data_IF_859072831909
#
_entry.id   IF_859072831909
#
_cell.length_a   1.000
_cell.length_b   1.000
_cell.length_c   1.000
_cell.angle_alpha   90.00
_cell.angle_beta   90.00
_cell.angle_gamma   90.00
#
_symmetry.space_group_name_H-M   'P 1'
#
loop_
_entity.id
_entity.type
_entity.pdbx_description
1 polymer ?
#
# COMPACT_ATOMS: atom_id res chain seq x y z
N UNK A 1 16.87 -6.98 -13.03
CA UNK A 1 15.99 -6.19 -12.21
C UNK A 1 16.24 -6.04 -10.71
N UNK A 2 16.82 -4.88 -10.38
CA UNK A 2 17.68 -4.62 -9.29
C UNK A 2 15.94 -5.32 -7.68
N UNK A 3 16.75 -5.47 -6.81
CA UNK A 3 16.11 -6.28 -5.78
C UNK A 3 14.95 -4.56 -5.19
N UNK A 4 15.68 -3.68 -5.04
CA UNK A 4 14.83 -2.59 -5.02
C UNK A 4 13.14 -2.66 -5.78
N UNK A 5 13.73 -2.72 -6.89
CA UNK A 5 12.38 -3.02 -8.41
C UNK A 5 11.43 -4.04 -7.70
N UNK A 6 12.10 -5.22 -7.44
CA UNK A 6 11.54 -6.46 -6.88
C UNK A 6 10.48 -6.55 -6.17
N UNK A 7 11.06 -5.61 -4.80
CA UNK A 7 9.85 -5.10 -4.01
C UNK A 7 9.00 -4.21 -4.06
N UNK A 8 9.25 -3.04 -5.02
CA UNK A 8 8.62 -1.78 -5.47
C UNK A 8 7.36 -2.96 -6.38
N UNK A 9 7.54 -4.16 -7.29
CA UNK A 9 7.04 -4.95 -8.07
C UNK A 9 5.56 -5.40 -7.10
N UNK A 10 6.32 -6.27 -6.30
CA UNK A 10 5.62 -6.72 -4.97
C UNK A 10 4.13 -5.89 -4.46
N UNK A 11 4.77 -4.39 -3.98
CA UNK A 11 4.27 -3.81 -3.21
C UNK A 11 3.40 -3.30 -4.60
N UNK A 12 3.21 -2.92 -5.63
CA UNK A 12 2.36 -2.80 -6.42
C UNK A 12 1.30 -3.62 -7.06
N UNK A 13 1.65 -4.89 -7.01
CA UNK A 13 0.92 -5.84 -6.95
C UNK A 13 -0.27 -6.26 -6.00
N UNK A 14 0.26 -5.90 -4.53
CA UNK A 14 -0.46 -6.22 -3.34
C UNK A 14 -1.46 -4.83 -3.44
N UNK A 15 -1.19 -3.44 -3.69
CA UNK A 15 -2.10 -2.61 -3.62
C UNK A 15 -2.91 -2.80 -4.80
N UNK A 16 -2.58 -3.51 -5.75
CA UNK A 16 -3.33 -3.57 -6.87
C UNK A 16 -4.37 -4.77 -6.63
N UNK A 17 -3.88 -5.19 -6.01
CA UNK A 17 -5.22 -6.45 -5.33
C UNK A 17 -6.15 -5.78 -4.33
N UNK A 18 -5.87 -5.17 -3.62
CA UNK A 18 -6.53 -4.85 -2.21
C UNK A 18 -7.96 -5.02 -2.41
N UNK A 19 -8.52 -4.23 -3.62
CA UNK A 19 -9.87 -3.93 -4.43
C UNK A 19 -10.73 -5.02 -4.00
N UNK A 20 -10.16 -6.49 -4.86
CA UNK A 20 -10.80 -7.72 -5.35
C UNK A 20 -11.58 -8.34 -3.75
N UNK A 21 -11.06 -7.85 -2.62
CA UNK A 21 -12.08 -8.43 -1.53
C UNK A 21 -13.61 -7.85 -0.67
N UNK A 22 -13.14 -6.48 -0.85
CA UNK A 22 -14.20 -5.45 -0.57
C UNK A 22 -15.59 -5.29 -1.92
N UNK A 23 -14.82 -5.66 -3.25
CA UNK A 23 -15.93 -5.79 -4.03
C UNK A 23 -16.17 -7.44 -4.02
N UNK A 24 -15.99 -8.02 -3.98
CA UNK A 24 -16.83 -9.82 -3.75
C UNK A 24 -17.83 -9.23 -2.52
N UNK A 25 -17.16 -8.59 -1.15
CA UNK A 25 -18.18 -8.39 -0.47
C UNK A 25 -19.13 -7.08 -1.02
N UNK A 26 -19.20 -6.57 -1.49
CA UNK A 26 -20.29 -5.55 -2.36
C UNK A 26 -20.88 -6.72 -3.37
N UNK A 27 -20.49 -7.34 -4.10
CA UNK A 27 -21.24 -8.41 -4.78
C UNK A 27 -21.88 -9.38 -4.00
N UNK A 28 -21.98 -9.69 -3.03
CA UNK A 28 -22.63 -10.25 -1.75
C UNK A 28 -23.51 -9.91 -1.10
N UNK A 29 -23.51 -8.86 -0.88
CA UNK A 29 -24.43 -7.37 -0.51
C UNK A 29 -25.64 -6.75 -1.56
N UNK A 30 -25.10 -6.34 -2.85
CA UNK A 30 -25.66 -5.98 -3.49
C UNK A 30 -26.48 -6.56 -4.81
N UNK A 31 -25.58 -7.62 -5.43
CA UNK A 31 -25.19 -8.23 -6.26
C UNK A 31 -24.94 -7.90 -7.18
N UNK A 32 -24.36 -8.23 -8.11
CA UNK A 32 -23.87 -7.91 -9.48
C UNK A 32 -24.26 -6.64 -10.52
N UNK A 33 -25.75 -6.62 -10.43
CA UNK A 33 -26.63 -5.84 -10.92
C UNK A 33 -26.15 -4.21 -10.46
N UNK A 34 -26.32 -4.43 -8.36
CA UNK A 34 -26.17 -3.44 -7.78
C UNK A 34 -24.52 -3.12 -7.58
N UNK A 35 -23.66 -3.53 -8.39
CA UNK A 35 -22.51 -2.99 -8.54
C UNK A 35 -22.32 -2.31 -9.35
N UNK A 36 -22.60 -2.87 -10.86
CA UNK A 36 -22.36 -2.05 -11.63
C UNK A 36 -23.03 -0.74 -11.37
N UNK A 37 -24.55 -0.92 -10.98
CA UNK A 37 -25.08 0.20 -10.91
C UNK A 37 -24.17 1.56 -10.16
N UNK A 38 -24.78 3.20 -10.10
CA UNK A 38 -24.22 3.81 -9.37
C UNK A 38 -24.94 4.37 -8.12
N UNK A 39 -24.01 4.17 -6.96
CA UNK A 39 -23.61 4.57 -5.57
C UNK A 39 -25.03 5.38 -5.32
N UNK A 40 -26.24 4.66 -4.72
CA UNK A 40 -27.17 5.59 -4.20
C UNK A 40 -27.02 4.99 -2.51
N UNK A 41 -27.66 6.54 -1.73
CA UNK A 41 -27.91 6.38 -0.53
C UNK A 41 -28.74 5.36 0.00
N UNK A 42 -29.48 5.11 -0.70
CA UNK A 42 -30.39 3.27 -0.24
C UNK A 42 -29.66 2.60 -0.27
N UNK A 43 -28.52 2.14 -0.77
CA UNK A 43 -27.69 1.24 -1.13
C UNK A 43 -27.48 0.20 0.17
N UNK A 44 -27.88 -0.92 0.54
CA UNK A 44 -27.31 -1.51 1.79
C UNK A 44 -25.45 -1.62 1.76
N UNK A 45 -25.38 -1.45 3.48
CA UNK A 45 -24.25 -1.10 3.75
C UNK A 45 -23.36 -2.44 3.28
N UNK A 46 -22.24 -1.92 3.09
CA UNK A 46 -20.98 -3.26 3.04
C UNK A 46 -20.68 -3.54 4.57
N UNK A 47 -19.80 -4.77 4.69
CA UNK A 47 -19.44 -4.93 5.91
C UNK A 47 -18.58 -4.28 6.74
N UNK A 48 -18.50 -3.82 7.76
CA UNK A 48 -17.62 -3.02 8.35
C UNK A 48 -16.24 -3.11 8.10
N UNK A 49 -15.79 -4.24 8.50
CA UNK A 49 -14.44 -4.72 7.71
C UNK A 49 -13.86 -4.13 5.85
N UNK A 50 -14.80 -3.98 5.14
CA UNK A 50 -14.37 -3.95 4.09
C UNK A 50 -14.60 -2.60 3.75
N UNK A 51 -15.49 -1.85 4.18
CA UNK A 51 -15.53 -0.56 4.43
C UNK A 51 -13.65 0.74 5.31
N UNK A 52 -13.36 -0.81 6.32
CA UNK A 52 -12.00 -0.09 6.69
C UNK A 52 -10.76 -0.79 5.59
N UNK A 53 -10.83 -1.39 4.96
CA UNK A 53 -10.28 -2.48 3.92
C UNK A 53 -10.24 -1.08 2.50
N UNK A 54 -11.16 -0.50 2.39
CA UNK A 54 -11.14 1.00 1.07
C UNK A 54 -10.29 1.70 1.93
N UNK A 55 -10.58 1.96 2.80
CA UNK A 55 -9.61 2.81 3.90
C UNK A 55 -8.45 2.64 3.98
N UNK A 56 -7.86 1.26 3.89
CA UNK A 56 -6.59 0.80 4.05
C UNK A 56 -6.16 0.83 2.74
N UNK A 57 -6.75 0.40 1.86
CA UNK A 57 -6.62 0.60 0.13
C UNK A 57 -6.32 1.75 -0.50
N UNK A 58 -6.96 3.07 -0.03
CA UNK A 58 -6.59 4.62 -0.19
C UNK A 58 -5.26 5.46 0.44
N UNK A 59 -4.52 4.39 1.45
CA UNK A 59 -3.87 5.11 2.27
C UNK A 59 -2.74 3.98 1.48
N UNK A 60 -2.81 2.85 0.95
CA UNK A 60 -1.54 2.31 0.72
C UNK A 60 -1.26 2.97 -1.47
N UNK A 61 -2.28 3.68 -2.01
CA UNK A 61 -2.52 3.84 -2.62
C UNK A 61 -1.55 5.93 -2.59
N UNK A 62 -1.80 5.91 -1.63
CA UNK A 62 -1.50 7.51 -1.67
C UNK A 62 0.06 7.55 -1.29
N UNK A 63 0.69 6.36 -0.36
CA UNK A 63 1.91 5.78 0.35
C UNK A 63 2.13 5.34 -1.33
N UNK A 64 2.10 4.66 -2.12
CA UNK A 64 2.34 3.83 -2.96
C UNK A 64 3.17 5.31 -4.31
N UNK A 65 2.52 6.41 -4.47
CA UNK A 65 2.74 7.50 -5.09
C UNK A 65 3.31 8.18 -4.50
N UNK A 66 4.11 8.12 -3.33
CA UNK A 66 5.43 8.61 -2.83
C UNK A 66 6.80 7.49 -3.01
N UNK A 67 6.27 6.06 -2.63
CA UNK A 67 7.52 5.14 -2.28
C UNK A 67 7.77 4.98 -3.99
N UNK A 68 7.04 4.71 -4.72
CA UNK A 68 7.49 3.92 -6.19
C UNK A 68 8.41 5.00 -6.92
N UNK A 69 8.12 6.66 -6.88
CA UNK A 69 9.30 8.08 -7.43
C UNK A 69 10.77 7.53 -7.03
N UNK A 70 10.88 7.36 -5.34
CA UNK A 70 11.87 7.13 -4.64
C UNK A 70 12.68 6.02 -5.27
N UNK A 71 11.85 4.77 -5.42
CA UNK A 71 12.68 3.32 -5.78
C UNK A 71 13.44 3.59 -7.39
N UNK A 72 12.07 4.36 -8.34
CA UNK A 72 12.45 5.33 -9.69
C UNK A 72 13.46 5.52 -9.71
N UNK A 73 13.66 6.58 -8.88
CA UNK A 73 15.25 7.46 -8.82
C UNK A 73 16.13 6.72 -8.51
N UNK A 74 16.32 6.16 -7.59
CA UNK A 74 17.66 5.31 -7.17
C UNK A 74 17.99 4.32 -8.39
N UNK A 75 17.11 3.71 -8.96
CA UNK A 75 17.43 2.53 -10.13
C UNK A 75 17.75 3.49 -11.62
N UNK A 76 17.17 4.96 -11.30
CA UNK A 76 18.15 5.59 -12.56
C UNK A 76 19.08 6.27 -12.25
N UNK A 77 19.19 6.65 -11.13
CA UNK A 77 20.95 6.99 -10.86
C UNK A 77 22.03 5.51 -10.62
N UNK A 78 21.50 4.44 -10.94
CA UNK A 78 22.57 3.37 -10.76
C UNK A 78 22.69 3.06 -8.93
N UNK A 79 22.00 3.30 -8.54
CA UNK A 79 22.25 3.48 -6.63
C UNK A 79 21.19 2.17 -5.73
N UNK A 80 22.28 0.95 -5.45
CA UNK A 80 21.63 -0.11 -5.00
C UNK A 80 22.74 -0.41 -3.67
N UNK A 81 21.92 -0.40 -2.78
CA UNK A 81 22.63 -0.65 -1.69
C UNK A 81 21.98 -2.04 -0.92
N UNK A 82 22.41 -2.14 0.10
CA UNK A 82 21.87 -3.24 0.77
C UNK A 82 20.69 -2.47 1.78
N UNK A 83 21.07 -1.29 2.59
CA UNK A 83 20.55 -0.04 3.07
C UNK A 83 18.79 0.14 2.33
N UNK A 84 19.24 0.36 0.89
CA UNK A 84 18.03 0.40 0.01
C UNK A 84 17.24 -0.82 -0.16
N UNK A 85 17.91 -1.69 -0.48
CA UNK A 85 16.94 -2.97 -0.69
C UNK A 85 16.33 -3.32 0.55
N UNK A 86 17.09 -3.35 1.57
CA UNK A 86 16.33 -3.46 3.29
C UNK A 86 15.44 -2.25 3.56
N UNK A 87 15.29 -1.28 2.93
CA UNK A 87 14.08 -0.48 3.10
C UNK A 87 12.85 -0.74 3.01
N UNK A 88 13.14 -1.24 0.97
CA UNK A 88 12.02 -1.54 0.29
C UNK A 88 11.17 -2.98 0.81
N UNK A 89 12.19 -3.98 1.19
CA UNK A 89 11.71 -5.01 2.02
C UNK A 89 10.88 -4.45 3.39
N UNK A 90 11.34 -3.84 4.09
CA UNK A 90 10.47 -3.03 5.29
C UNK A 90 9.39 -2.39 5.25
N UNK A 91 9.40 -1.88 4.08
CA UNK A 91 8.48 -0.81 3.25
C UNK A 91 7.22 -2.04 2.94
N UNK A 92 7.51 -3.15 2.39
CA UNK A 92 6.33 -3.96 2.13
C UNK A 92 6.22 -5.06 2.81
N UNK A 93 6.65 -5.21 3.52
CA UNK A 93 6.07 -5.87 4.98
C UNK A 93 5.50 -4.93 5.75
N UNK A 94 5.87 -3.68 6.26
CA UNK A 94 4.85 -3.25 6.84
C UNK A 94 3.56 -2.89 5.95
N UNK A 95 3.38 -2.41 4.95
CA UNK A 95 2.27 -2.20 4.39
C UNK A 95 1.50 -3.43 4.22
N UNK A 96 1.52 -4.93 4.25
CA UNK A 96 0.82 -5.69 4.60
C UNK A 96 0.67 -6.19 6.07
N UNK A 97 1.49 -5.86 6.91
CA UNK A 97 0.89 -5.33 8.56
C UNK A 97 -0.29 -4.63 8.37
N UNK A 98 0.19 -3.13 7.79
CA UNK A 98 -1.28 -2.26 8.29
C UNK A 98 -2.31 -2.84 7.85
N UNK A 99 -2.43 -3.50 6.40
CA UNK A 99 -3.37 -3.92 5.72
C UNK A 99 -4.38 -4.71 6.79
N UNK A 100 -3.46 -5.90 6.99
CA UNK A 100 -4.22 -6.64 8.07
C UNK A 100 -4.80 -6.10 9.44
N UNK A 101 -3.93 -5.47 9.73
CA UNK A 101 -4.06 -4.89 11.38
C UNK A 101 -5.54 -3.94 11.31
N UNK A 102 -5.61 -3.12 9.99
CA UNK A 102 -5.99 -2.17 9.78
C UNK A 102 -8.04 -2.40 9.33
N UNK A 103 -7.88 -3.80 8.27
CA UNK A 103 -9.43 -4.81 8.26
C UNK A 103 -9.80 -5.20 9.84
N UNK A 104 -8.98 -5.43 10.42
CA UNK A 104 -9.52 -6.39 11.77
C UNK A 104 -9.84 -5.28 12.57
N UNK A 105 -9.69 -3.80 12.55
CA UNK A 105 -9.45 -2.84 13.36
C UNK A 105 -9.00 -2.64 14.65
N UNK A 106 -7.85 -2.97 14.21
CA UNK A 106 -7.58 -3.61 15.84
C UNK A 106 -6.39 -1.29 15.56
N UNK A 107 -6.82 -0.80 16.66
CA UNK A 107 -6.10 0.88 16.70
C UNK A 107 -4.77 0.52 17.32
N UNK A 108 -4.20 1.76 16.94
CA UNK A 108 -2.90 1.91 17.61
C UNK A 108 -1.77 0.90 16.69
N UNK A 109 -2.17 -0.22 16.31
CA UNK A 109 -0.94 -1.10 15.05
C UNK A 109 -1.11 -0.50 14.24
N UNK A 110 -1.51 -0.18 13.72
CA UNK A 110 -2.01 0.36 11.89
C UNK A 110 -1.35 1.49 12.02
N UNK A 111 -0.82 2.38 13.26
CA UNK A 111 0.05 3.59 12.93
C UNK A 111 1.33 3.36 13.27
N UNK A 112 1.65 2.41 13.74
CA UNK A 112 2.66 1.81 14.33
C UNK A 112 3.15 0.90 12.98
N UNK A 113 2.79 0.67 12.20
CA UNK A 113 3.13 -0.21 10.35
C UNK A 113 3.29 1.15 9.85
N UNK A 114 2.49 2.25 9.66
CA UNK A 114 2.70 3.36 8.98
C UNK A 114 3.70 4.14 9.43
N UNK A 115 3.94 4.04 10.90
CA UNK A 115 5.37 5.01 11.08
C UNK A 115 7.04 4.22 10.28
N UNK A 116 6.41 2.82 10.20
CA UNK A 116 7.27 2.09 10.20
C UNK A 116 7.50 2.12 8.18
N UNK A 117 6.26 1.68 7.51
CA UNK A 117 6.84 2.33 6.19
C UNK A 117 7.34 4.00 5.87
N UNK A 118 6.95 4.74 6.42
CA UNK A 118 7.27 6.07 6.55
C UNK A 118 8.86 6.23 6.74
N UNK A 119 9.09 5.32 7.88
CA UNK A 119 10.82 5.59 8.13
C UNK A 119 11.81 4.64 7.20
N UNK A 120 10.87 4.14 6.21
CA UNK A 120 11.51 3.47 5.06
C UNK A 120 11.24 3.99 4.03
N UNK A 121 10.55 4.70 3.56
CA UNK A 121 10.54 5.92 2.60
C UNK A 121 11.81 6.89 2.88
N UNK A 122 12.06 7.85 4.40
CA UNK A 122 12.91 8.80 4.41
C UNK A 122 14.27 7.90 4.71
N UNK A 123 14.30 6.62 4.40
CA UNK A 123 15.86 6.72 4.25
C UNK A 123 16.20 6.22 2.88
N UNK A 124 15.33 5.97 2.22
CA UNK A 124 15.25 5.78 0.90
C UNK A 124 15.43 7.18 -0.01
N UNK A 125 15.09 8.39 0.18
CA UNK A 125 14.88 9.80 0.12
C UNK A 125 16.30 10.29 0.87
N UNK A 126 16.94 9.93 2.18
CA UNK A 126 17.93 10.06 2.58
C UNK A 126 19.61 9.62 1.29
N UNK A 127 19.02 8.60 1.12
CA UNK A 127 19.87 7.99 0.45
C UNK A 127 20.31 8.36 -1.41
N UNK A 128 19.29 8.93 -1.97
CA UNK A 128 18.88 9.77 -2.76
C UNK A 128 19.62 10.85 -2.78
N UNK A 129 19.53 11.89 -1.73
CA UNK A 129 20.36 12.91 -1.23
C UNK A 129 21.87 12.85 -1.60
N UNK A 130 22.03 11.67 -0.97
CA UNK A 130 23.76 11.54 -0.95
C UNK A 130 24.35 11.29 -2.03
N UNK A 131 23.53 11.20 -3.17
CA UNK A 131 24.27 11.15 -4.27
C UNK A 131 25.18 11.91 -4.89
N UNK A 132 26.13 12.21 -5.11
CA UNK A 132 27.32 13.70 -5.71
C UNK A 132 26.17 13.71 -6.79
N UNK A 133 26.10 15.23 -7.28
CA UNK A 133 25.98 15.82 -8.85
C UNK A 133 26.79 15.79 -9.85
#
# INVERSE_FOLDING_TARGET
MTRELFWLTLTVILTGLLWVPYMLNRIMVRGVTGVMANPTRTDRPQAEWANRMMFAHDNAVENLIIFAPLVLILNAADVSTPTTVLACAVYFWSRVVHLIVYTLGLPIFRTLAFVVGFIAQAVLAIAILRIPY
#
